data_IF_690623606029
#
_entry.id   IF_690623606029
#
_cell.length_a   1.000
_cell.length_b   1.000
_cell.length_c   1.000
_cell.angle_alpha   90.00
_cell.angle_beta   90.00
_cell.angle_gamma   90.00
#
_symmetry.space_group_name_H-M   'P 1'
#
loop_
_entity.id
_entity.type
_entity.pdbx_description
1 polymer ?
#
# COMPACT_ATOMS: atom_id res chain seq x y z
N UNK A 1 2.64 -26.74 -3.98
CA UNK A 1 4.07 -26.21 -5.22
C UNK A 1 3.83 -25.27 -5.41
N UNK A 2 2.60 -24.26 -5.87
CA UNK A 2 2.95 -23.00 -6.65
C UNK A 2 3.18 -22.17 -5.00
N UNK A 3 2.24 -22.30 -4.02
CA UNK A 3 2.16 -21.98 -3.22
C UNK A 3 3.14 -21.66 -1.88
N UNK A 4 4.08 -22.91 -1.71
CA UNK A 4 5.15 -23.10 -1.01
C UNK A 4 6.32 -22.68 -2.03
N UNK A 5 6.41 -22.16 -3.54
CA UNK A 5 7.18 -21.59 -4.05
C UNK A 5 7.05 -20.13 -3.44
N UNK A 6 5.88 -19.52 -3.34
CA UNK A 6 5.43 -17.75 -3.68
C UNK A 6 5.84 -17.83 -1.71
N UNK A 7 5.84 -18.59 -0.36
CA UNK A 7 6.23 -18.76 0.52
C UNK A 7 7.87 -18.23 0.79
N UNK A 8 8.66 -19.82 -0.25
CA UNK A 8 10.05 -19.55 -0.33
C UNK A 8 10.84 -18.26 -0.98
N UNK A 9 10.23 -18.03 -1.96
CA UNK A 9 10.52 -16.26 -2.48
C UNK A 9 10.11 -15.69 -1.42
N UNK A 10 8.82 -15.42 -0.88
CA UNK A 10 9.00 -14.54 0.05
C UNK A 10 9.43 -14.39 1.41
N UNK A 11 9.74 -15.82 1.60
CA UNK A 11 11.19 -15.92 3.24
C UNK A 11 12.22 -15.84 2.53
N UNK A 12 12.40 -16.22 1.17
CA UNK A 12 14.34 -15.84 1.08
C UNK A 12 14.45 -14.08 0.64
N UNK A 13 13.56 -13.39 0.37
CA UNK A 13 13.26 -12.13 0.02
C UNK A 13 13.22 -11.21 1.45
N UNK A 14 12.45 -11.64 2.65
CA UNK A 14 12.57 -11.07 3.82
C UNK A 14 13.66 -10.52 3.94
N UNK A 15 15.16 -11.44 4.08
CA UNK A 15 15.79 -10.91 4.04
C UNK A 15 16.80 -9.60 3.56
N UNK A 16 16.36 -9.46 1.62
CA UNK A 16 16.56 -8.27 0.89
C UNK A 16 15.21 -7.31 0.97
N UNK A 17 15.24 -6.48 1.42
CA UNK A 17 14.14 -5.47 1.55
C UNK A 17 13.21 -5.47 0.12
N UNK A 18 12.09 -5.66 0.83
CA UNK A 18 11.45 -5.84 -0.44
C UNK A 18 10.92 -4.70 -1.17
N UNK A 19 11.06 -4.45 -2.64
CA UNK A 19 11.26 -3.65 -3.36
C UNK A 19 12.21 -2.82 -2.90
N UNK A 20 13.19 -2.97 -3.77
CA UNK A 20 14.15 -2.20 -3.77
C UNK A 20 14.92 -0.99 -4.53
N UNK A 21 13.57 -0.92 -5.28
CA UNK A 21 13.65 0.27 -6.40
C UNK A 21 11.91 0.72 -6.80
N UNK A 22 11.63 2.32 -7.01
CA UNK A 22 10.50 2.53 -6.80
C UNK A 22 10.33 3.93 -7.02
N UNK A 23 9.55 4.85 -7.77
CA UNK A 23 8.86 5.87 -8.79
C UNK A 23 8.17 6.69 -7.45
N UNK A 24 8.78 7.60 -6.45
CA UNK A 24 7.91 8.90 -5.63
C UNK A 24 7.67 9.63 -6.15
N UNK A 25 5.95 10.17 -6.33
CA UNK A 25 5.79 11.20 -6.53
C UNK A 25 4.64 11.64 -5.48
N UNK A 26 4.75 13.02 -6.11
CA UNK A 26 3.42 13.82 -5.09
C UNK A 26 1.86 13.87 -5.53
N UNK A 27 0.83 14.03 -4.64
CA UNK A 27 -0.50 13.61 -4.86
C UNK A 27 -1.50 14.44 -4.04
N UNK A 28 -2.48 14.64 -4.62
CA UNK A 28 -3.41 15.09 -3.68
C UNK A 28 -4.83 14.01 -4.00
N UNK A 29 -4.98 13.74 -2.12
CA UNK A 29 -6.02 12.81 -2.22
C UNK A 29 -6.89 13.57 -1.61
N UNK A 30 -8.19 13.46 -2.41
CA UNK A 30 -9.35 14.04 -1.89
C UNK A 30 -10.33 12.66 -1.65
N UNK A 31 -10.92 13.11 0.00
CA UNK A 31 -11.74 12.32 0.56
C UNK A 31 -13.04 12.74 0.33
N UNK A 32 -14.31 12.06 0.41
CA UNK A 32 -15.23 11.92 -0.06
C UNK A 32 -15.99 11.54 1.23
N UNK A 33 -15.40 10.48 1.95
CA UNK A 33 -15.91 9.99 2.78
C UNK A 33 -16.81 8.36 2.45
N UNK A 34 -17.36 7.79 3.23
CA UNK A 34 -18.03 6.41 3.03
C UNK A 34 -19.25 6.32 3.88
N UNK A 35 -20.45 5.71 3.08
CA UNK A 35 -21.43 5.61 3.72
C UNK A 35 -22.02 3.67 3.46
N UNK A 36 -22.43 3.07 4.61
CA UNK A 36 -22.21 3.45 5.87
C UNK A 36 -20.97 3.50 6.21
N UNK A 37 -20.85 4.04 7.27
CA UNK A 37 -18.90 4.29 8.04
C UNK A 37 -18.55 3.45 8.50
N UNK A 38 -17.40 3.47 8.11
CA UNK A 38 -16.03 2.27 8.66
C UNK A 38 -16.29 2.52 10.34
N UNK A 39 -16.48 3.42 10.66
CA UNK A 39 -15.77 3.84 11.86
C UNK A 39 -14.47 4.13 12.34
N UNK A 40 -14.01 4.68 10.95
CA UNK A 40 -12.37 4.93 10.97
C UNK A 40 -12.46 6.79 10.54
N UNK A 41 -12.16 7.42 10.96
CA UNK A 41 -12.39 9.31 10.83
C UNK A 41 -11.50 9.76 8.93
N UNK A 42 -10.52 8.69 8.79
CA UNK A 42 -9.57 8.65 7.73
C UNK A 42 -10.36 8.42 6.45
N UNK A 43 -11.34 7.46 6.74
CA UNK A 43 -12.33 6.69 5.66
C UNK A 43 -13.78 7.47 5.08
N UNK A 44 -13.96 7.90 6.79
CA UNK A 44 -15.68 7.92 6.87
C UNK A 44 -15.36 9.85 6.09
N UNK A 45 -14.44 10.49 6.85
CA UNK A 45 -14.80 12.40 6.49
C UNK A 45 -14.30 12.32 5.20
N UNK A 46 -14.48 13.60 5.09
CA UNK A 46 -14.17 14.74 3.65
C UNK A 46 -12.68 15.22 4.43
N UNK A 47 -11.86 15.85 3.03
CA UNK A 47 -10.99 16.59 3.21
C UNK A 47 -10.05 16.36 1.86
N UNK A 48 -9.40 16.94 2.28
CA UNK A 48 -8.07 16.96 0.84
C UNK A 48 -6.73 17.26 1.72
N UNK A 49 -6.24 16.66 1.24
CA UNK A 49 -4.62 15.74 2.27
C UNK A 49 -3.51 15.75 0.67
N UNK A 50 -2.36 16.49 1.36
CA UNK A 50 -1.04 16.75 0.12
C UNK A 50 -0.74 14.83 0.88
N UNK A 51 -0.25 14.16 -0.26
CA UNK A 51 0.23 12.93 -0.22
C UNK A 51 1.50 12.78 -1.24
N UNK A 52 2.65 11.69 -0.71
CA UNK A 52 3.42 11.14 -1.02
C UNK A 52 3.14 9.54 -1.38
N UNK A 53 2.98 9.00 -3.13
CA UNK A 53 2.97 7.93 -3.60
C UNK A 53 3.91 6.92 -4.39
N UNK A 54 4.65 6.07 -3.71
CA UNK A 54 5.61 5.03 -4.39
C UNK A 54 4.72 3.98 -4.77
N UNK A 55 5.44 3.85 -6.15
CA UNK A 55 5.19 2.54 -7.37
C UNK A 55 6.04 1.70 -6.79
N UNK A 56 6.13 0.63 -7.04
CA UNK A 56 7.01 -0.74 -6.47
C UNK A 56 6.75 -1.89 -7.27
N UNK A 57 8.29 -2.56 -7.65
CA UNK A 57 7.80 -3.58 -8.38
C UNK A 57 8.34 -4.46 -7.47
N UNK A 58 7.78 -5.58 -6.80
CA UNK A 58 7.57 -6.63 -5.69
C UNK A 58 8.76 -7.44 -5.96
N UNK A 59 9.05 -8.20 -7.48
CA UNK A 59 9.90 -8.62 -7.28
C UNK A 59 11.60 -8.03 -8.36
N UNK A 60 11.22 -7.01 -8.06
CA UNK A 60 12.38 -5.79 -9.05
C UNK A 60 12.33 -6.62 -10.58
N UNK A 61 11.89 -7.73 -11.10
CA UNK A 61 11.80 -8.11 -12.68
C UNK A 61 12.31 -6.78 -13.58
N UNK A 62 12.82 -7.00 -14.61
CA UNK A 62 12.69 -5.99 -15.61
C UNK A 62 11.70 -5.12 -16.51
N UNK A 63 11.51 -4.05 -16.86
CA UNK A 63 10.21 -3.41 -17.14
C UNK A 63 9.30 -4.61 -18.25
N UNK A 64 9.25 -5.33 -19.02
CA UNK A 64 8.73 -5.93 -19.62
C UNK A 64 8.11 -7.27 -19.41
N UNK A 65 8.50 -7.67 -18.06
CA UNK A 65 7.89 -9.10 -17.08
C UNK A 65 7.09 -8.47 -16.37
N UNK A 66 5.92 -9.64 -15.97
CA UNK A 66 4.85 -9.52 -15.42
C UNK A 66 5.74 -9.44 -13.86
N UNK A 67 5.04 -8.34 -12.86
CA UNK A 67 5.31 -8.38 -11.83
C UNK A 67 4.50 -8.28 -10.59
N UNK A 68 4.42 -8.26 -9.29
CA UNK A 68 3.71 -8.21 -8.57
C UNK A 68 3.31 -5.79 -8.32
N UNK A 69 2.30 -5.21 -8.86
CA UNK A 69 3.50 -3.95 -8.88
C UNK A 69 2.82 -3.76 -7.31
N UNK A 70 3.69 -2.51 -6.41
CA UNK A 70 3.31 -1.65 -4.99
C UNK A 70 2.69 -0.60 -5.18
N UNK A 71 1.61 -0.26 -5.18
CA UNK A 71 0.96 0.92 -4.14
C UNK A 71 1.25 1.53 -2.94
N UNK A 72 2.03 2.10 -2.45
CA UNK A 72 2.09 3.06 -1.00
C UNK A 72 1.79 4.35 -0.93
N UNK A 73 1.34 4.78 -0.20
CA UNK A 73 0.63 6.04 -0.28
C UNK A 73 1.10 6.62 1.65
N UNK A 74 1.72 7.84 1.71
CA UNK A 74 1.55 8.45 3.02
C UNK A 74 0.32 9.50 2.92
N UNK A 75 -0.33 9.59 3.79
CA UNK A 75 -1.43 10.82 4.00
C UNK A 75 -0.92 11.57 5.18
N UNK A 76 -2.10 12.34 5.74
CA UNK A 76 -1.88 13.33 7.38
C UNK A 76 -3.65 12.26 7.72
N UNK A 77 -3.88 12.05 9.02
CA UNK A 77 -4.84 11.71 9.41
C UNK A 77 -5.51 13.17 9.84
N UNK A 78 -6.92 13.33 10.26
CA UNK A 78 -7.66 14.35 10.76
C UNK A 78 -6.85 15.27 11.78
N UNK A 79 -6.19 13.82 12.80
CA UNK A 79 -5.41 14.74 14.17
C UNK A 79 -3.98 15.15 14.13
N UNK A 80 -3.73 14.93 12.44
CA UNK A 80 -2.33 15.63 12.13
C UNK A 80 -1.18 14.35 11.99
N UNK A 81 -1.49 12.99 12.58
CA UNK A 81 -0.44 11.66 12.56
C UNK A 81 -0.17 11.32 10.70
N UNK A 82 0.86 10.96 10.51
CA UNK A 82 1.04 10.00 9.82
C UNK A 82 0.20 8.78 8.94
N UNK A 83 -0.34 8.61 8.06
CA UNK A 83 -1.38 7.20 7.33
C UNK A 83 -0.95 6.88 6.43
N UNK A 84 0.16 5.69 6.95
CA UNK A 84 0.88 4.84 5.56
C UNK A 84 -0.15 3.41 4.88
N UNK A 85 -0.09 3.33 3.84
CA UNK A 85 -1.34 2.34 3.09
C UNK A 85 -0.54 1.95 2.39
N UNK A 86 -0.14 0.34 2.45
CA UNK A 86 0.47 -0.45 1.29
C UNK A 86 -0.56 -1.39 0.57
N UNK A 87 -0.35 -0.88 -0.96
CA UNK A 87 -1.47 -1.77 -1.58
C UNK A 87 -1.09 -2.77 -1.93
N UNK A 88 -0.90 -4.18 -3.08
CA UNK A 88 -0.39 -4.74 -3.94
C UNK A 88 -1.48 -5.19 -5.20
N UNK A 89 -0.25 -5.52 -6.50
CA UNK A 89 -1.88 -6.30 -7.22
C UNK A 89 -2.20 -7.02 -7.29
N UNK A 90 -3.35 -7.47 -6.93
CA UNK A 90 -4.38 -8.91 -6.28
C UNK A 90 -5.40 -9.35 -7.65
N UNK A 91 -5.15 -11.20 -7.54
CA UNK A 91 -6.55 -11.30 -7.81
C UNK A 91 -7.32 -11.67 -6.97
N UNK A 92 -8.40 -11.11 -7.44
CA UNK A 92 -9.74 -11.19 -6.35
C UNK A 92 -9.39 -10.32 -5.53
N UNK A 93 -8.90 -10.23 -4.18
CA UNK A 93 -8.91 -9.52 -3.22
C UNK A 93 -7.65 -9.47 -2.14
N UNK A 94 -6.98 -10.63 -2.32
CA UNK A 94 -6.14 -11.28 -0.99
C UNK A 94 -4.95 -12.25 -2.03
N UNK A 95 -5.00 -12.37 -2.73
CA UNK A 95 -3.56 -13.31 -3.45
C UNK A 95 -3.19 -12.08 -4.54
N UNK A 96 -1.69 -11.68 -4.02
CA UNK A 96 -0.98 -11.40 -4.92
C UNK A 96 -0.62 -11.86 -6.30
N UNK A 97 -1.08 -11.11 -7.38
CA UNK A 97 -1.03 -11.39 -8.31
C UNK A 97 -0.01 -10.25 -9.15
N UNK A 98 0.78 -11.05 -10.42
CA UNK A 98 1.97 -10.33 -11.38
C UNK A 98 1.05 -9.75 -11.99
N UNK A 99 1.41 -8.75 -12.37
CA UNK A 99 0.79 -7.52 -13.51
C UNK A 99 2.11 -6.93 -14.09
N UNK A 100 1.41 -6.48 -15.71
CA UNK A 100 2.45 -5.81 -16.19
C UNK A 100 2.72 -4.01 -16.38
N UNK A 101 1.35 -3.61 -15.56
CA UNK A 101 1.03 -2.40 -15.29
C UNK A 101 0.21 -2.08 -13.90
N UNK A 102 -0.32 -0.98 -13.92
CA UNK A 102 -1.12 -0.79 -13.24
C UNK A 102 -2.77 -0.49 -13.33
N UNK A 103 -2.61 0.27 -14.84
CA UNK A 103 -3.89 0.22 -15.45
C UNK A 103 -4.85 -0.90 -15.18
N UNK A 104 -6.36 0.08 -14.62
CA UNK A 104 -7.46 -1.68 -15.07
C UNK A 104 -7.36 -2.25 -13.59
N UNK A 105 -6.44 -2.56 -12.82
CA UNK A 105 -5.96 -3.58 -11.70
C UNK A 105 -6.68 -2.73 -10.74
N UNK A 106 -7.20 -3.93 -10.11
CA UNK A 106 -6.93 -3.60 -8.14
C UNK A 106 -5.97 -3.96 -7.06
N UNK A 107 -5.85 -2.89 -6.94
CA UNK A 107 -4.65 -3.09 -5.74
C UNK A 107 -5.22 -3.36 -4.43
N UNK A 108 -4.55 -4.57 -3.39
CA UNK A 108 -5.30 -4.53 -2.59
C UNK A 108 -4.27 -4.41 -1.14
N UNK A 109 -5.16 -3.91 0.22
CA UNK A 109 -3.96 -4.35 1.28
C UNK A 109 -4.12 -5.90 1.78
N UNK A 110 -4.64 -6.65 1.12
CA UNK A 110 -4.10 -8.22 1.16
C UNK A 110 -4.60 -8.69 2.62
N UNK A 111 -3.87 -8.03 3.58
CA UNK A 111 -4.51 -8.60 4.78
C UNK A 111 -6.14 -7.08 5.36
N UNK A 112 -6.94 -7.94 5.58
CA UNK A 112 -7.68 -7.14 6.41
C UNK A 112 -7.34 -6.64 7.85
N UNK A 113 -7.34 -4.90 8.29
CA UNK A 113 -7.73 -4.54 9.25
C UNK A 113 -8.81 -4.78 9.75
N UNK A 114 -8.79 -3.82 11.68
CA UNK A 114 -9.59 -4.20 12.42
C UNK A 114 -9.90 -3.04 12.60
N UNK A 115 -11.34 -2.74 11.78
CA UNK A 115 -11.70 -1.47 12.34
C UNK A 115 -13.36 -1.45 13.08
N UNK A 116 -13.60 -0.66 13.90
CA UNK A 116 -14.68 -0.39 14.39
C UNK A 116 -15.68 -1.08 13.86
N UNK A 117 -16.20 -0.86 12.18
CA UNK A 117 -17.33 -1.62 11.64
C UNK A 117 -16.74 -2.83 11.84
N UNK A 118 -16.13 -3.90 12.05
CA UNK A 118 -15.37 -4.98 11.49
C UNK A 118 -13.82 -5.35 10.54
N UNK A 119 -13.49 -6.29 10.05
CA UNK A 119 -12.75 -6.83 9.32
C UNK A 119 -12.80 -6.01 7.89
N UNK A 120 -12.15 -5.23 7.41
CA UNK A 120 -11.85 -4.07 6.50
C UNK A 120 -10.64 -4.24 5.38
N UNK A 121 -10.68 -4.19 4.27
CA UNK A 121 -9.98 -4.20 3.33
C UNK A 121 -9.71 -2.66 2.55
N UNK A 122 -8.56 -2.08 2.49
CA UNK A 122 -8.43 -1.09 1.51
C UNK A 122 -7.81 -1.64 0.22
N UNK A 123 -8.24 -1.26 -0.95
CA UNK A 123 -7.86 -0.97 -2.57
C UNK A 123 -8.04 0.03 -3.01
N UNK A 124 -7.41 0.21 -4.55
CA UNK A 124 -7.19 1.00 -5.15
C UNK A 124 -7.28 0.70 -6.78
N UNK A 125 -7.70 1.28 -7.27
CA UNK A 125 -8.26 1.12 -8.91
C UNK A 125 -7.59 2.48 -9.35
N UNK A 126 -7.22 2.01 -10.44
CA UNK A 126 -6.64 3.12 -11.63
C UNK A 126 -8.28 3.89 -12.16
N UNK A 127 -7.96 4.70 -11.85
CA UNK A 127 -9.31 5.69 -12.62
C UNK A 127 -9.00 7.94 -13.11
N UNK A 128 -8.96 7.65 -14.10
CA UNK A 128 -8.17 8.66 -15.03
C UNK A 128 -6.99 8.58 -15.19
N UNK A 129 -5.81 9.80 -15.00
CA UNK A 129 -4.50 9.83 -14.18
C UNK A 129 -4.39 9.30 -12.69
N UNK A 130 -4.92 9.17 -11.82
CA UNK A 130 -4.99 8.92 -10.77
C UNK A 130 -5.37 7.07 -10.39
N UNK A 131 -6.12 7.24 -9.22
CA UNK A 131 -6.70 6.39 -8.51
C UNK A 131 -7.84 6.02 -7.52
N UNK A 132 -8.90 5.56 -7.33
CA UNK A 132 -10.08 5.69 -7.27
C UNK A 132 -9.76 4.61 -5.66
N UNK A 133 -9.99 5.34 -4.40
CA UNK A 133 -9.77 4.55 -3.17
C UNK A 133 -10.73 3.77 -2.60
N UNK A 134 -10.77 2.53 -2.19
CA UNK A 134 -11.84 2.30 -1.94
C UNK A 134 -11.76 1.28 -0.79
N UNK A 135 -12.90 1.02 0.24
CA UNK A 135 -12.76 0.63 1.31
C UNK A 135 -13.70 -1.22 0.73
N UNK A 136 -13.46 -2.05 2.01
CA UNK A 136 -14.60 -3.51 1.69
C UNK A 136 -14.19 -3.70 3.02
N UNK A 137 -15.61 -4.63 3.12
CA UNK A 137 -15.51 -5.58 3.95
C UNK A 137 -14.90 -6.69 3.23
N UNK A 138 -14.31 -8.27 3.95
CA UNK A 138 -13.56 -9.07 2.63
C UNK A 138 -15.03 -9.61 1.67
N UNK A 139 -16.08 -10.08 2.32
CA UNK A 139 -17.25 -10.29 1.04
C UNK A 139 -18.13 -9.40 1.11
N UNK A 140 -17.52 -8.04 1.28
CA UNK A 140 -18.94 -6.93 0.98
C UNK A 140 -18.31 -5.92 -0.39
N UNK A 141 -19.18 -5.41 -1.12
CA UNK A 141 -18.76 -3.84 -2.48
C UNK A 141 -17.65 -3.48 -1.60
N UNK A 142 -16.78 -2.96 -3.26
CA UNK A 142 -16.17 -1.94 -2.94
C UNK A 142 -16.56 -0.62 -2.78
N UNK A 143 -16.62 0.28 -1.89
CA UNK A 143 -16.91 1.21 -0.89
C UNK A 143 -15.96 2.54 -1.41
N UNK A 144 -15.85 3.49 -2.86
CA UNK A 144 -15.24 4.27 -2.93
C UNK A 144 -15.50 5.80 -1.65
N UNK A 145 -14.13 6.01 -1.26
CA UNK A 145 -13.88 7.20 -0.09
C UNK A 145 -13.16 7.86 -0.78
N UNK A 146 -12.21 7.90 -1.54
CA UNK A 146 -11.18 8.81 -2.07
C UNK A 146 -11.04 8.95 -3.37
N UNK A 147 -10.26 9.52 -3.79
CA UNK A 147 -9.85 10.04 -4.94
C UNK A 147 -8.48 10.14 -5.26
N UNK A 148 -7.09 9.88 -5.91
CA UNK A 148 -6.01 10.21 -5.85
C UNK A 148 -5.29 10.57 -6.56
N UNK A 149 -5.30 12.58 -7.35
CA UNK A 149 -4.20 12.73 -8.36
C UNK A 149 -3.12 13.00 -7.62
N UNK A 150 -1.99 12.17 -9.27
CA UNK A 150 -0.72 12.51 -9.14
C UNK A 150 -0.55 13.89 -9.96
N UNK A 151 0.61 14.38 -9.08
CA UNK A 151 1.44 15.63 -10.03
C UNK A 151 1.84 15.26 -11.27
N UNK A 152 2.47 14.02 -10.75
CA UNK A 152 3.77 13.64 -11.89
C UNK A 152 3.44 12.34 -12.45
N UNK A 153 4.15 12.07 -13.67
CA UNK A 153 3.88 10.96 -14.28
C UNK A 153 4.75 10.24 -13.14
N UNK A 154 4.22 8.93 -13.26
CA UNK A 154 5.43 7.69 -12.11
C UNK A 154 6.59 7.00 -13.17
N UNK A 155 6.17 7.37 -14.24
CA UNK A 155 7.28 6.68 -15.40
C UNK A 155 8.55 7.23 -15.15
N UNK A 156 8.63 9.36 -14.74
CA UNK A 156 9.37 9.80 -15.00
C UNK A 156 10.48 10.21 -13.92
N UNK A 157 9.44 9.66 -12.55
CA UNK A 157 9.88 9.64 -11.59
C UNK A 157 10.86 8.99 -10.96
N UNK A 158 11.88 9.58 -9.67
CA UNK A 158 13.13 8.80 -9.70
C UNK A 158 12.47 7.72 -8.06
N UNK A 159 13.45 7.24 -8.16
CA UNK A 159 13.99 6.28 -6.68
C UNK A 159 14.03 7.57 -5.32
N UNK A 160 13.03 7.56 -4.57
CA UNK A 160 13.76 7.90 -3.39
C UNK A 160 13.46 7.46 -2.29
N UNK A 161 14.24 7.61 -1.09
CA UNK A 161 14.41 6.75 0.07
C UNK A 161 13.79 6.67 1.03
N UNK A 162 12.53 6.70 0.74
CA UNK A 162 11.48 7.00 1.62
C UNK A 162 10.55 5.23 2.26
N UNK A 163 10.60 5.64 3.35
CA UNK A 163 10.12 4.21 4.10
C UNK A 163 8.46 4.18 4.36
N UNK A 164 7.92 3.36 4.00
CA UNK A 164 6.49 3.32 4.65
C UNK A 164 6.15 2.07 5.62
N UNK A 165 5.63 2.87 6.72
CA UNK A 165 5.73 1.85 7.86
C UNK A 165 3.95 1.95 8.25
N UNK A 166 3.08 1.01 7.79
CA UNK A 166 1.62 0.83 7.69
C UNK A 166 1.04 0.04 9.19
N UNK A 167 2.34 -0.69 9.56
CA UNK A 167 2.21 -0.94 11.63
C UNK A 167 2.10 0.12 12.28
N UNK A 168 2.99 1.01 11.79
CA UNK A 168 3.22 2.16 13.18
C UNK A 168 2.27 3.09 12.89
N UNK A 169 1.66 3.73 11.51
CA UNK A 169 1.73 4.43 10.80
C UNK A 169 0.17 4.19 9.79
N UNK A 170 -0.99 2.73 10.85
CA UNK A 170 -1.95 3.05 10.80
C UNK A 170 -3.42 4.20 10.81
N UNK A 171 -4.04 4.51 9.96
CA UNK A 171 -5.14 5.66 11.03
C UNK A 171 -5.65 5.07 11.69
N UNK A 172 -5.92 6.27 12.58
CA UNK A 172 -6.81 5.73 13.86
C UNK A 172 -7.91 5.06 13.98
N UNK A 173 -8.14 4.27 14.42
CA UNK A 173 -9.25 3.11 14.06
C UNK A 173 -9.06 1.94 13.12
N UNK A 174 -7.85 2.08 12.32
CA UNK A 174 -7.47 0.77 12.04
C UNK A 174 -6.34 0.40 12.79
N UNK A 175 -6.60 -1.18 13.26
CA UNK A 175 -5.52 -2.00 13.50
C UNK A 175 -4.99 -2.64 12.48
N UNK A 176 -3.78 -3.42 12.72
CA UNK A 176 -3.43 -4.44 11.31
C UNK A 176 -3.05 -5.40 12.48
N UNK A 177 -3.43 -6.39 11.52
CA UNK A 177 -3.44 -7.83 12.50
C UNK A 177 -2.36 -8.47 12.74
N UNK A 178 -2.45 -8.86 14.23
CA UNK A 178 -1.19 -9.52 14.92
C UNK A 178 -0.34 -10.20 14.37
N UNK A 179 -0.88 -11.13 13.23
CA UNK A 179 -0.26 -12.45 12.03
C UNK A 179 0.17 -11.71 11.44
N UNK A 180 0.22 -10.81 10.94
CA UNK A 180 0.98 -9.72 9.80
C UNK A 180 1.96 -9.07 10.53
N UNK A 181 1.80 -8.55 11.42
CA UNK A 181 2.87 -7.66 12.41
C UNK A 181 4.20 -8.47 13.16
N UNK A 182 3.76 -9.60 13.40
CA UNK A 182 4.75 -10.87 13.48
C UNK A 182 5.56 -11.26 12.14
N UNK A 183 5.27 -10.70 11.13
CA UNK A 183 5.71 -11.59 9.71
C UNK A 183 6.50 -10.57 9.31
N UNK A 184 5.95 -8.59 9.55
CA UNK A 184 7.14 -7.95 8.97
C UNK A 184 7.57 -6.66 10.00
N UNK A 185 7.45 -7.47 11.44
CA UNK A 185 8.41 -6.86 12.24
C UNK A 185 10.26 -7.42 11.47
N UNK A 186 10.19 -8.05 12.37
CA UNK A 186 11.89 -8.84 11.12
C UNK A 186 12.51 -8.05 9.87
N UNK A 187 11.35 -7.70 9.17
CA UNK A 187 11.58 -7.13 7.77
C UNK A 187 11.99 -5.66 7.76
N UNK A 188 11.29 -5.10 9.14
CA UNK A 188 11.36 -3.52 8.78
C UNK A 188 12.75 -3.18 10.18
N UNK A 189 12.57 -3.96 10.76
CA UNK A 189 14.35 -4.30 11.50
C UNK A 189 15.54 -3.76 10.57
N UNK A 190 15.50 -5.12 9.74
CA UNK A 190 16.54 -4.93 8.82
C UNK A 190 16.74 -3.99 8.40
N UNK A 191 15.44 -3.41 7.39
CA UNK A 191 15.48 -1.78 6.30
C UNK A 191 15.69 -0.80 7.40
N UNK A 192 15.55 -0.82 8.46
CA UNK A 192 16.13 0.44 9.57
C UNK A 192 17.93 -0.09 9.53
N UNK A 193 17.88 -1.29 10.13
CA UNK A 193 19.70 -1.42 10.20
C UNK A 193 20.35 -1.33 8.95
N UNK A 194 19.83 -2.03 7.99
CA UNK A 194 20.47 -1.34 6.43
C UNK A 194 20.59 0.36 6.52
N UNK A 195 20.07 0.72 6.57
CA UNK A 195 20.53 2.48 6.58
C UNK A 195 20.80 3.05 7.47
N UNK A 196 21.46 2.40 8.80
CA UNK A 196 22.02 3.58 10.06
C UNK A 196 23.49 2.85 9.12
N UNK A 197 23.55 2.34 8.42
CA UNK A 197 24.92 1.65 7.81
C UNK A 197 25.21 2.40 6.49
N UNK A 198 25.87 3.75 6.37
CA UNK A 198 25.34 4.69 5.02
C UNK A 198 26.70 3.98 4.40
N UNK A 199 26.47 4.58 3.07
CA UNK A 199 27.37 3.76 1.88
C UNK A 199 28.94 3.49 2.34
N UNK A 200 29.48 2.86 2.98
CA UNK A 200 31.03 2.68 2.95
C UNK A 200 31.82 3.24 1.57
N UNK A 201 32.66 4.59 1.96
CA UNK A 201 33.26 5.16 0.83
C UNK A 201 34.63 4.06 0.08
#
# INVERSE_FOLDING_TARGET
MLFDLFRAVAAARAAKALHPRGAVVAGTLVRHGTRPGTGVAWIDGTGVDEVLVRFSRGAGLPGPLPDVQGLALRSTSPGGAPVDVLLATTLGRRVPFPRRGTTGVLHSSIAAYRAPSGPLLLGARSHGPGFLLASAAPRGPWRPFAELHLRDDPARAQDAPLTFEPVLNAAPGLEFPSSWRRLREPAYAGSRAGRARGPAH
#
